data_IF_239445824336
#
_entry.id   IF_239445824336
#
_cell.length_a   1.000
_cell.length_b   1.000
_cell.length_c   1.000
_cell.angle_alpha   90.00
_cell.angle_beta   90.00
_cell.angle_gamma   90.00
#
_symmetry.space_group_name_H-M   'P 1'
#
loop_
_entity.id
_entity.type
_entity.pdbx_description
1 polymer ?
#
# COMPACT_ATOMS: atom_id res chain seq x y z
N UNK A 1 11.91 -8.72 -6.27
CA UNK A 1 12.48 -9.51 -4.99
C UNK A 1 11.72 -10.03 -3.64
N UNK A 2 12.00 -10.90 -3.24
CA UNK A 2 11.04 -10.92 -1.36
C UNK A 2 11.43 -10.20 -0.89
N UNK A 3 12.47 -9.70 -0.36
CA UNK A 3 12.80 -8.68 0.59
C UNK A 3 12.31 -7.26 0.11
N UNK A 4 12.09 -6.91 -1.06
CA UNK A 4 11.42 -5.58 -1.46
C UNK A 4 10.20 -6.11 -1.09
N UNK A 5 9.51 -7.04 -1.33
CA UNK A 5 8.06 -7.51 -1.05
C UNK A 5 7.15 -7.20 0.56
N UNK A 6 8.86 -7.88 1.37
CA UNK A 6 8.22 -7.99 2.40
C UNK A 6 8.36 -6.64 3.19
N UNK A 7 9.31 -5.78 2.67
CA UNK A 7 9.67 -4.29 2.81
C UNK A 7 8.07 -3.33 2.56
N UNK A 8 7.67 -3.46 1.65
CA UNK A 8 6.11 -3.07 1.27
C UNK A 8 5.29 -3.37 2.13
N UNK A 9 5.41 -4.51 2.67
CA UNK A 9 4.18 -5.10 3.31
C UNK A 9 4.42 -4.76 4.70
N UNK A 10 5.59 -4.37 5.55
CA UNK A 10 5.68 -3.70 6.57
C UNK A 10 5.55 -2.27 7.05
N UNK A 11 5.89 -1.72 5.40
CA UNK A 11 5.18 -0.29 5.68
C UNK A 11 3.70 0.64 5.25
N UNK A 12 3.25 -0.78 4.75
CA UNK A 12 1.89 -0.49 4.46
C UNK A 12 0.79 -0.64 5.98
N UNK A 13 0.41 0.13 6.12
CA UNK A 13 -0.78 -0.03 7.28
C UNK A 13 -2.37 -1.02 7.10
N UNK A 14 -2.90 -0.79 5.36
CA UNK A 14 -3.49 -1.38 5.25
C UNK A 14 -3.78 -2.60 4.65
N UNK A 15 -2.53 -2.98 4.03
CA UNK A 15 -2.47 -4.38 3.00
C UNK A 15 -2.45 -4.35 2.17
N UNK A 16 -2.10 -3.35 1.61
CA UNK A 16 -2.62 -2.78 -0.51
C UNK A 16 -0.75 -3.72 -0.33
N UNK A 17 0.18 -3.82 0.07
CA UNK A 17 1.03 -4.49 -0.55
C UNK A 17 1.02 -5.84 0.37
N UNK A 18 1.16 -7.17 -0.50
CA UNK A 18 0.76 -8.35 0.14
C UNK A 18 2.66 -9.43 -0.26
N UNK A 19 3.55 -9.95 0.87
CA UNK A 19 4.14 -11.08 -0.13
C UNK A 19 3.79 -12.14 -0.50
N UNK A 20 3.83 -12.72 -1.21
CA UNK A 20 3.45 -13.75 -1.80
C UNK A 20 4.49 -15.02 -1.09
N UNK A 21 4.59 -15.69 -0.80
CA UNK A 21 5.44 -17.35 -1.09
C UNK A 21 5.67 -18.02 -2.15
N UNK A 22 6.94 -18.88 -1.93
CA UNK A 22 6.20 -20.08 -2.96
C UNK A 22 7.33 -19.29 -4.63
N UNK A 23 7.85 -18.32 -4.69
CA UNK A 23 8.72 -17.69 -5.97
C UNK A 23 9.40 -16.32 -6.00
N UNK A 24 8.21 -15.81 -4.89
CA UNK A 24 8.75 -14.15 -4.53
C UNK A 24 7.85 -13.34 -5.29
N UNK A 25 7.20 -12.28 -4.89
CA UNK A 25 6.29 -11.39 -5.60
C UNK A 25 5.65 -10.92 -4.57
N UNK A 26 4.99 -9.59 -5.27
CA UNK A 26 4.11 -8.42 -4.28
C UNK A 26 2.68 -8.51 -4.88
N UNK A 27 1.68 -8.73 -4.23
CA UNK A 27 0.12 -8.53 -4.71
C UNK A 27 -0.02 -7.36 -4.13
N UNK A 28 -0.59 -6.78 -4.91
CA UNK A 28 -1.27 -5.40 -4.44
C UNK A 28 -2.51 -5.25 -4.64
N UNK A 29 -3.09 -4.97 -3.17
CA UNK A 29 -4.63 -4.42 -3.33
C UNK A 29 -4.39 -3.24 -3.36
N UNK A 30 -4.82 -2.69 -4.23
CA UNK A 30 -4.85 -1.29 -4.14
C UNK A 30 -6.44 -0.41 -3.50
N UNK A 31 -7.40 -1.22 -3.55
CA UNK A 31 -8.63 -0.77 -2.96
C UNK A 31 -8.69 -0.37 -1.53
N UNK A 32 -7.21 -1.15 -1.11
CA UNK A 32 -6.76 -0.69 0.31
C UNK A 32 -6.48 0.21 0.89
N UNK A 33 -5.91 1.16 -0.31
CA UNK A 33 -5.22 2.49 0.49
C UNK A 33 -5.83 3.47 0.88
N UNK A 34 -5.41 3.76 2.15
CA UNK A 34 -6.10 4.61 2.87
C UNK A 34 -4.79 6.22 2.92
N UNK A 35 -4.49 6.28 2.09
CA UNK A 35 -3.80 8.11 1.83
C UNK A 35 -2.60 7.90 2.59
N UNK A 36 -2.21 7.36 3.13
CA UNK A 36 -1.38 7.62 4.58
C UNK A 36 0.21 8.04 4.06
N UNK A 37 0.05 7.86 2.86
CA UNK A 37 1.76 8.20 1.90
C UNK A 37 2.96 7.66 2.47
N UNK A 38 2.58 6.35 3.34
CA UNK A 38 3.96 5.46 4.24
C UNK A 38 4.94 5.16 3.16
N UNK A 39 4.49 4.41 2.07
CA UNK A 39 5.89 4.03 1.08
C UNK A 39 6.38 5.16 -0.24
N UNK A 40 5.95 6.41 0.20
CA UNK A 40 6.62 7.59 -0.30
C UNK A 40 8.23 7.71 0.62
N UNK A 41 8.12 7.00 1.46
CA UNK A 41 9.52 6.96 2.30
C UNK A 41 10.87 6.49 1.01
N UNK A 42 10.09 5.84 0.09
CA UNK A 42 11.30 5.57 -0.89
C UNK A 42 11.48 5.86 -2.39
N UNK A 43 10.49 7.15 -2.13
CA UNK A 43 10.15 8.01 -3.57
C UNK A 43 8.72 8.30 -3.42
N UNK A 44 7.92 9.07 -3.81
CA UNK A 44 6.91 9.62 -4.32
C UNK A 44 6.44 9.12 -5.03
N UNK A 45 5.12 8.35 -5.41
CA UNK A 45 4.76 6.94 -5.99
C UNK A 45 3.11 6.74 -5.96
N UNK A 46 2.53 7.50 -5.01
CA UNK A 46 1.16 7.93 -5.02
C UNK A 46 0.80 9.28 -5.55
N UNK A 47 -0.46 9.08 -6.23
CA UNK A 47 -1.17 9.62 -7.31
C UNK A 47 -2.33 9.77 -6.67
N UNK A 48 -2.96 11.20 -6.52
CA UNK A 48 -4.46 11.45 -6.28
C UNK A 48 -5.43 10.20 -7.18
N UNK A 49 -6.42 9.78 -6.27
CA UNK A 49 -7.37 9.61 -6.59
C UNK A 49 -9.02 10.10 -7.11
N UNK A 50 -9.52 9.48 -8.02
CA UNK A 50 -10.39 10.11 -8.36
C UNK A 50 -11.23 11.11 -7.21
N UNK A 51 -12.09 12.20 -7.30
CA UNK A 51 -13.21 12.54 -6.40
C UNK A 51 -13.99 11.68 -5.79
N UNK A 52 -14.58 11.91 -4.66
CA UNK A 52 -15.19 11.28 -3.44
C UNK A 52 -15.10 9.83 -3.38
N UNK A 53 -13.84 9.15 -3.71
CA UNK A 53 -13.55 7.95 -3.55
C UNK A 53 -12.36 8.21 -2.49
N UNK A 54 -12.34 6.71 -1.57
CA UNK A 54 -11.41 6.77 -0.74
C UNK A 54 -11.77 6.28 0.82
N UNK A 55 -11.04 6.48 1.88
CA UNK A 55 -11.41 6.42 3.33
C UNK A 55 -12.36 7.49 3.56
N UNK A 56 -13.17 6.80 4.15
CA UNK A 56 -14.46 7.82 5.07
C UNK A 56 -14.54 7.49 6.59
N UNK A 57 -13.50 8.45 7.07
CA UNK A 57 -13.31 8.57 8.20
C UNK A 57 -14.38 9.12 9.03
N UNK A 58 -15.04 8.83 9.92
CA UNK A 58 -16.35 9.40 10.99
C UNK A 58 -16.01 9.99 12.53
N UNK A 59 -14.70 9.25 12.61
CA UNK A 59 -13.86 9.73 13.43
C UNK A 59 -12.38 9.82 13.53
N UNK A 60 -11.83 10.54 13.86
CA UNK A 60 -10.46 10.56 13.67
C UNK A 60 -9.74 11.23 14.64
#
# INVERSE_FOLDING_TARGET
>A
PVEVARFYSHVCPAGVYEAIGGGGGLRINAPNCVDCKATDVLGPRWTPREGGSGPKYKRM
#
